data_IF_545351293711
#
_entry.id   IF_545351293711
#
_cell.length_a   1.000
_cell.length_b   1.000
_cell.length_c   1.000
_cell.angle_alpha   90.00
_cell.angle_beta   90.00
_cell.angle_gamma   90.00
#
_symmetry.space_group_name_H-M   'P 1'
#
loop_
_entity.id
_entity.type
_entity.pdbx_description
1 polymer ?
#
# COMPACT_ATOMS: atom_id res chain seq x y z
N UNK A 1 15.33 21.19 29.83
CA UNK A 1 16.45 20.78 28.81
C UNK A 1 15.85 19.82 27.55
N UNK A 2 15.13 20.08 27.12
CA UNK A 2 14.15 19.29 25.74
C UNK A 2 15.31 18.49 24.65
N UNK A 3 15.03 17.22 24.71
CA UNK A 3 15.43 16.64 23.83
C UNK A 3 14.54 16.64 22.76
N UNK A 4 14.73 17.25 21.36
CA UNK A 4 14.08 17.30 19.92
C UNK A 4 14.92 16.08 19.80
N UNK A 5 13.55 15.33 19.27
CA UNK A 5 13.53 13.94 18.78
C UNK A 5 14.14 14.21 17.18
N UNK A 6 15.49 13.84 16.61
CA UNK A 6 15.54 13.76 15.49
C UNK A 6 14.62 12.93 14.86
N UNK A 7 14.15 13.21 14.08
CA UNK A 7 13.59 12.72 12.95
C UNK A 7 14.51 12.19 11.62
N UNK A 8 15.13 11.12 11.18
CA UNK A 8 15.27 10.78 10.42
C UNK A 8 15.10 10.80 9.53
N UNK A 9 15.12 11.68 8.58
CA UNK A 9 14.73 12.02 6.88
C UNK A 9 15.79 11.05 6.75
N UNK A 10 14.78 9.94 5.87
CA UNK A 10 15.35 9.01 4.78
C UNK A 10 15.67 10.20 3.78
N UNK A 11 16.93 10.37 3.66
CA UNK A 11 17.60 10.87 2.65
C UNK A 11 16.96 10.57 1.29
N UNK A 12 16.39 11.53 0.60
CA UNK A 12 15.60 11.27 -0.79
C UNK A 12 16.63 10.83 -1.83
N UNK A 13 17.47 10.40 -1.77
CA UNK A 13 18.56 10.04 -2.79
C UNK A 13 17.89 8.66 -3.65
N UNK A 14 17.42 7.96 -3.14
CA UNK A 14 16.19 6.85 -4.05
C UNK A 14 15.21 7.11 -4.86
N UNK A 15 14.54 8.10 -4.55
CA UNK A 15 13.77 8.31 -4.87
C UNK A 15 14.12 8.61 -7.09
N UNK A 16 15.31 8.94 -7.36
CA UNK A 16 15.08 9.21 -8.97
C UNK A 16 15.21 7.79 -9.46
N UNK A 17 14.76 6.66 -8.87
CA UNK A 17 13.92 5.93 -9.91
C UNK A 17 12.61 6.04 -10.61
N UNK A 18 12.13 7.05 -10.15
CA UNK A 18 10.55 7.41 -9.84
C UNK A 18 10.08 8.12 -11.73
N UNK A 19 10.98 8.64 -12.25
CA UNK A 19 10.80 9.05 -13.66
C UNK A 19 10.74 7.89 -14.58
N UNK A 20 11.27 6.74 -14.74
CA UNK A 20 11.15 5.26 -15.08
C UNK A 20 10.23 4.35 -14.98
N UNK A 21 9.52 4.57 -13.74
CA UNK A 21 8.83 4.01 -13.22
C UNK A 21 7.06 4.76 -13.48
N UNK A 22 7.45 5.79 -14.11
CA UNK A 22 5.68 6.52 -14.16
C UNK A 22 5.16 6.40 -15.88
N UNK A 23 6.10 5.44 -17.00
CA UNK A 23 5.83 5.36 -17.91
C UNK A 23 4.99 4.47 -18.34
N UNK A 24 3.56 5.34 -18.88
CA UNK A 24 2.74 5.10 -18.33
C UNK A 24 1.64 3.08 -18.86
N UNK A 25 3.00 2.38 -19.28
CA UNK A 25 2.22 1.03 -19.80
C UNK A 25 3.30 -0.31 -18.95
N UNK A 26 4.26 0.25 -17.69
CA UNK A 26 4.57 -0.78 -17.10
C UNK A 26 3.81 -0.65 -15.67
N UNK A 27 3.75 -2.04 -15.23
CA UNK A 27 3.01 -2.69 -14.02
C UNK A 27 4.00 -2.02 -13.27
N UNK A 28 3.16 -1.31 -11.90
CA UNK A 28 4.27 -0.60 -11.09
C UNK A 28 4.25 -1.63 -10.12
N UNK A 29 6.17 -2.00 -9.52
CA UNK A 29 6.84 -3.00 -9.11
C UNK A 29 6.57 -2.27 -7.51
N UNK A 30 5.82 -2.85 -6.25
CA UNK A 30 5.86 -2.03 -5.08
C UNK A 30 7.13 -2.15 -4.59
N UNK A 31 7.51 -1.05 -3.47
CA UNK A 31 8.78 -1.25 -2.65
C UNK A 31 8.79 -1.82 -0.95
N UNK A 32 9.06 -2.95 -1.09
CA UNK A 32 8.65 -3.22 0.19
C UNK A 32 10.05 -2.96 1.25
N UNK A 33 10.09 -2.08 1.93
CA UNK A 33 10.66 -1.34 3.03
C UNK A 33 10.94 -1.56 4.22
N UNK A 34 10.15 -2.92 4.74
CA UNK A 34 10.06 -3.18 5.94
C UNK A 34 10.78 -4.99 6.03
N UNK A 35 11.75 -5.45 7.24
CA UNK A 35 11.91 -6.33 7.75
C UNK A 35 11.27 -7.16 8.68
N UNK A 36 11.32 -8.23 8.96
CA UNK A 36 10.47 -9.03 9.90
C UNK A 36 10.22 -8.72 11.40
N UNK A 37 10.74 -7.56 11.43
CA UNK A 37 10.43 -6.28 12.74
C UNK A 37 9.61 -6.04 12.77
N UNK A 38 8.63 -5.19 14.38
CA UNK A 38 7.32 -4.99 14.55
C UNK A 38 7.20 -3.71 14.08
N UNK A 39 6.86 -3.86 12.64
CA UNK A 39 6.01 -2.25 12.10
C UNK A 39 6.28 -1.15 13.49
N UNK A 40 6.80 -0.11 13.43
CA UNK A 40 6.14 0.83 14.74
C UNK A 40 4.85 1.08 15.13
N UNK A 41 4.86 0.62 16.21
CA UNK A 41 2.95 0.89 16.11
C UNK A 41 2.36 2.77 16.05
N UNK A 42 2.09 2.23 14.85
CA UNK A 42 1.46 4.03 14.07
C UNK A 42 0.08 4.10 14.97
N UNK A 43 0.06 4.99 15.61
CA UNK A 43 -1.52 5.12 16.22
C UNK A 43 -2.27 5.77 14.93
N UNK A 44 -3.20 4.81 14.36
CA UNK A 44 -4.43 4.79 13.20
C UNK A 44 -5.52 6.14 14.08
N UNK A 45 -5.71 6.62 13.77
CA UNK A 45 -6.92 7.17 14.54
C UNK A 45 -8.43 6.63 13.94
N UNK A 46 -9.15 6.55 14.98
CA UNK A 46 -10.65 5.72 15.33
C UNK A 46 -11.64 5.76 13.77
N UNK A 47 -11.12 7.02 12.83
CA UNK A 47 -12.32 7.69 12.23
C UNK A 47 -10.71 8.23 10.84
N UNK A 48 -11.42 7.45 9.68
CA UNK A 48 -10.49 7.71 9.08
C UNK A 48 -10.95 8.08 7.26
N UNK A 49 -10.19 9.04 6.42
CA UNK A 49 -10.73 8.84 5.21
C UNK A 49 -10.53 7.66 4.45
N UNK A 50 -11.50 7.04 3.36
CA UNK A 50 -11.15 5.83 2.79
C UNK A 50 -11.07 6.02 1.10
N UNK A 51 -10.03 5.86 0.94
CA UNK A 51 -9.46 6.45 -0.44
C UNK A 51 -10.14 4.56 -1.16
N UNK A 52 -10.72 4.50 -2.08
CA UNK A 52 -10.86 3.74 -2.93
C UNK A 52 -9.96 2.86 -3.79
N UNK A 53 -9.50 1.93 -4.22
CA UNK A 53 -8.84 1.35 -4.90
C UNK A 53 -9.15 0.36 -5.71
N UNK A 54 -8.85 0.54 -7.10
CA UNK A 54 -9.78 -0.44 -8.33
C UNK A 54 -9.24 -1.60 -8.49
N UNK A 55 -7.88 -1.34 -8.76
CA UNK A 55 -7.70 -2.94 -9.29
C UNK A 55 -6.30 -3.22 -8.36
N UNK A 56 -5.78 -2.62 -7.46
CA UNK A 56 -4.30 -3.08 -6.72
C UNK A 56 -4.84 -3.30 -5.18
N UNK A 57 -4.10 -3.79 -3.88
CA UNK A 57 -3.85 -3.87 -2.84
C UNK A 57 -2.79 -3.43 -2.52
N UNK A 58 -3.44 -2.07 -1.38
CA UNK A 58 -2.07 -1.67 -0.16
C UNK A 58 -1.83 -2.68 0.57
N UNK A 59 -0.83 -3.10 0.62
CA UNK A 59 -0.25 -4.24 2.07
C UNK A 59 0.69 -3.46 2.78
N UNK A 60 0.19 -3.64 4.46
CA UNK A 60 1.53 -3.02 5.38
C UNK A 60 3.26 -3.15 4.86
N UNK A 61 3.95 -2.08 4.84
CA UNK A 61 5.19 -1.96 4.81
C UNK A 61 5.47 -1.81 3.28
N UNK A 62 4.32 -1.70 2.15
CA UNK A 62 4.70 -1.59 1.17
C UNK A 62 4.59 0.32 0.42
N UNK A 63 5.44 0.26 -0.51
CA UNK A 63 5.31 2.16 -0.84
C UNK A 63 5.29 1.56 -2.68
N UNK A 64 3.44 2.04 -2.58
CA UNK A 64 3.03 2.12 -3.69
C UNK A 64 2.59 3.55 -4.44
N UNK A 65 2.73 3.34 -5.91
CA UNK A 65 1.94 4.67 -6.74
C UNK A 65 0.86 4.15 -7.13
N UNK A 66 -0.02 4.65 -6.58
CA UNK A 66 -1.61 4.60 -6.72
C UNK A 66 -2.06 5.61 -7.89
N UNK A 67 -2.30 5.87 -8.93
CA UNK A 67 -3.41 6.90 -9.73
C UNK A 67 -4.62 7.28 -8.81
N UNK A 68 -4.69 8.35 -9.21
CA UNK A 68 -6.35 9.15 -8.85
C UNK A 68 -6.72 9.46 -9.42
N UNK A 69 -8.39 8.98 -10.28
CA UNK A 69 -8.88 10.39 -11.04
C UNK A 69 -9.81 10.44 -10.83
N UNK A 70 -10.54 10.24 -10.11
CA UNK A 70 -12.23 10.59 -9.52
C UNK A 70 -12.35 11.75 -8.62
N UNK A 71 -13.24 12.33 -8.81
CA UNK A 71 -13.29 13.85 -7.88
C UNK A 71 -13.29 13.37 -6.67
N UNK A 72 -14.13 12.23 -5.95
CA UNK A 72 -14.21 11.76 -4.27
C UNK A 72 -12.88 11.63 -4.06
N UNK A 73 -12.32 11.32 -4.46
CA UNK A 73 -10.53 10.70 -4.46
C UNK A 73 -9.59 11.68 -4.53
N UNK A 74 -9.76 12.57 -5.18
CA UNK A 74 -8.93 13.83 -5.61
C UNK A 74 -9.01 14.62 -4.07
N UNK A 75 -10.57 15.02 -4.05
CA UNK A 75 -10.65 16.13 -3.29
C UNK A 75 -10.04 15.24 -1.84
N UNK A 76 -10.68 13.57 -1.41
CA UNK A 76 -10.02 13.12 -0.23
C UNK A 76 -8.45 13.66 -0.73
N UNK A 77 -7.82 13.27 -1.05
CA UNK A 77 -5.92 13.23 -1.48
C UNK A 77 -5.67 14.64 -1.30
N UNK A 78 -5.82 15.56 -1.39
CA UNK A 78 -5.75 16.95 -0.98
C UNK A 78 -6.22 17.33 0.20
N UNK A 79 -7.11 16.74 0.47
CA UNK A 79 -7.37 17.09 1.99
C UNK A 79 -6.34 16.48 3.21
N UNK A 80 -6.08 15.56 3.20
CA UNK A 80 -5.20 14.38 3.90
C UNK A 80 -3.97 14.73 3.57
N UNK A 81 -3.90 15.07 2.42
CA UNK A 81 -2.32 15.95 2.56
C UNK A 81 -2.35 17.01 2.69
N UNK A 82 -3.21 17.88 3.07
CA UNK A 82 -3.14 19.50 3.78
C UNK A 82 -2.94 19.30 5.36
N UNK A 83 -3.40 17.85 5.64
CA UNK A 83 -3.48 17.82 7.49
C UNK A 83 -2.26 16.57 7.69
N UNK A 84 -1.99 16.18 6.68
CA UNK A 84 -0.53 15.32 7.26
C UNK A 84 -1.02 14.42 7.43
N UNK A 85 -2.31 13.74 7.30
CA UNK A 85 -3.15 12.52 7.95
C UNK A 85 -2.93 11.47 7.13
N UNK A 86 -3.49 10.00 8.13
CA UNK A 86 -3.59 8.76 7.72
C UNK A 86 -4.68 8.61 7.04
N UNK A 87 -4.99 7.94 5.63
CA UNK A 87 -6.22 7.03 5.05
C UNK A 87 -6.25 5.66 4.97
N UNK A 88 -7.22 5.18 4.77
CA UNK A 88 -7.66 3.95 4.71
C UNK A 88 -7.61 3.46 3.36
N UNK A 89 -6.90 2.57 2.53
CA UNK A 89 -6.78 2.26 1.65
C UNK A 89 -7.79 0.62 1.32
N UNK A 90 -8.65 0.84 0.87
CA UNK A 90 -9.64 0.05 0.40
C UNK A 90 -9.72 -0.52 -1.34
N UNK A 91 -10.16 -2.01 -1.32
CA UNK A 91 -10.62 -2.34 -2.71
C UNK A 91 -11.49 -2.06 -3.12
N UNK A 92 -12.45 -2.00 -4.12
CA UNK A 92 -13.83 -1.72 -4.63
C UNK A 92 -13.37 -3.51 -4.82
N UNK A 93 -14.76 -4.22 -4.70
CA UNK A 93 -15.35 -6.07 -5.22
C UNK A 93 -15.00 -5.67 -6.77
N UNK A 94 -15.80 -4.88 -7.37
CA UNK A 94 -15.99 -5.02 -9.33
C UNK A 94 -14.91 -3.67 -9.59
N UNK A 95 -14.19 -3.97 -10.50
CA UNK A 95 -13.29 -2.87 -10.85
C UNK A 95 -13.83 -2.24 -11.91
N UNK A 96 -14.90 -2.33 -12.81
CA UNK A 96 -15.66 -1.40 -13.64
C UNK A 96 -16.73 -0.56 -12.73
N UNK A 97 -17.22 -0.37 -11.66
CA UNK A 97 -17.73 0.33 -10.98
C UNK A 97 -17.25 1.88 -10.68
N UNK A 98 -17.65 2.70 -11.67
CA UNK A 98 -17.32 4.10 -11.29
C UNK A 98 -17.16 4.74 -10.24
N UNK A 99 -18.54 4.56 -9.59
CA UNK A 99 -18.78 5.29 -8.34
C UNK A 99 -19.60 3.93 -7.64
N UNK A 100 -18.92 3.98 -6.95
CA UNK A 100 -18.93 2.68 -5.57
C UNK A 100 -19.41 2.93 -4.36
N UNK A 101 -20.42 2.25 -3.73
CA UNK A 101 -21.30 2.72 -2.84
C UNK A 101 -20.38 1.76 -1.91
N UNK A 102 -21.01 1.99 -0.68
CA UNK A 102 -19.86 1.47 0.88
C UNK A 102 -20.14 -0.26 0.74
N UNK A 103 -21.38 -0.69 0.29
CA UNK A 103 -21.52 -1.87 -0.16
C UNK A 103 -20.62 -2.80 -1.02
N UNK A 104 -20.17 -1.75 -1.77
CA UNK A 104 -18.91 -2.32 -3.35
C UNK A 104 -17.58 -2.34 -2.63
N UNK A 105 -17.74 -2.44 -1.51
CA UNK A 105 -16.40 -2.14 -0.97
C UNK A 105 -16.06 -3.54 -0.12
N UNK A 106 -14.41 -3.67 -0.06
CA UNK A 106 -14.21 -4.76 0.75
C UNK A 106 -13.96 -4.21 2.41
N UNK A 107 -14.14 -4.50 3.56
CA UNK A 107 -14.16 -4.44 4.72
C UNK A 107 -12.83 -4.40 5.15
N UNK A 108 -11.86 -4.77 4.83
CA UNK A 108 -10.68 -5.02 5.08
C UNK A 108 -9.97 -4.12 3.88
N UNK A 109 -8.94 -3.44 4.46
CA UNK A 109 -8.01 -2.17 3.76
C UNK A 109 -6.59 -2.61 4.61
N UNK A 110 -5.88 -1.17 4.39
CA UNK A 110 -4.54 -0.74 5.19
C UNK A 110 -4.98 0.58 4.91
N UNK A 111 -4.71 1.08 6.51
CA UNK A 111 -4.07 2.11 6.85
C UNK A 111 -2.81 2.59 6.37
N UNK A 112 -2.65 4.10 5.80
CA UNK A 112 -2.22 4.71 4.95
C UNK A 112 -1.47 5.96 4.96
N UNK A 113 0.30 6.69 4.51
CA UNK A 113 0.13 7.42 4.69
C UNK A 113 0.96 8.05 3.28
N UNK A 114 0.43 9.33 3.33
CA UNK A 114 1.06 9.65 1.79
C UNK A 114 2.22 10.11 1.89
N UNK A 115 3.32 9.90 1.11
CA UNK A 115 4.38 9.83 1.17
C UNK A 115 4.57 11.36 -0.15
N UNK A 116 4.00 11.46 -1.21
CA UNK A 116 4.22 12.35 -2.51
C UNK A 116 3.20 12.35 -3.58
N UNK A 117 2.20 13.34 -3.84
CA UNK A 117 1.93 13.85 -4.73
C UNK A 117 1.94 14.41 -6.42
N UNK A 118 2.24 13.66 -6.92
CA UNK A 118 2.15 14.04 -8.75
C UNK A 118 1.11 14.33 -9.23
N UNK A 119 1.17 15.60 -9.91
CA UNK A 119 -0.58 16.12 -11.03
C UNK A 119 0.50 15.82 -11.98
N UNK A 120 -0.73 14.75 -12.96
CA UNK A 120 -0.41 14.77 -14.44
C UNK A 120 -1.01 15.77 -15.01
N UNK A 121 -0.60 15.91 -16.59
CA UNK A 121 -0.86 16.73 -17.37
C UNK A 121 -2.86 16.43 -17.89
N UNK A 122 -3.25 15.16 -17.52
CA UNK A 122 -4.62 14.41 -17.54
C UNK A 122 -5.01 15.26 -16.85
N UNK A 123 -4.92 15.86 -15.74
CA UNK A 123 -5.81 16.33 -14.51
C UNK A 123 -5.91 15.02 -13.55
N UNK A 124 -5.37 14.29 -13.51
CA UNK A 124 -5.24 12.82 -12.76
C UNK A 124 -4.21 12.92 -11.69
N UNK A 125 -4.15 12.84 -10.64
CA UNK A 125 -3.06 12.28 -9.35
C UNK A 125 -2.51 10.86 -9.11
N UNK A 126 -0.86 10.92 -9.73
CA UNK A 126 -0.49 9.76 -8.92
C UNK A 126 0.20 9.90 -7.37
N UNK A 127 -0.45 9.25 -6.66
CA UNK A 127 -0.35 9.45 -5.35
C UNK A 127 0.83 7.66 -4.36
N UNK A 128 2.08 8.62 -4.19
CA UNK A 128 3.22 7.58 -3.54
C UNK A 128 2.59 7.62 -1.71
N UNK A 129 2.09 5.98 -1.81
CA UNK A 129 1.55 5.68 -0.23
C UNK A 129 2.45 4.81 0.24
N UNK A 130 2.44 5.00 1.42
CA UNK A 130 2.91 3.95 2.23
C UNK A 130 1.94 3.32 3.11
N UNK A 131 1.95 1.71 2.88
CA UNK A 131 1.04 1.11 3.83
C UNK A 131 1.80 0.80 4.84
N UNK A 132 0.70 1.13 6.45
CA UNK A 132 1.04 1.08 7.58
C UNK A 132 0.63 -0.32 8.42
N UNK A 133 -0.76 -0.11 8.21
CA UNK A 133 -1.23 -1.29 9.69
C UNK A 133 -2.80 -1.76 8.33
N UNK A 134 -2.57 -3.05 8.96
CA UNK A 134 -4.64 -3.42 8.39
C UNK A 134 -5.45 -3.35 9.30
N UNK A 135 -6.55 -2.70 8.58
CA UNK A 135 -7.46 -2.05 9.46
C UNK A 135 -8.90 -2.77 8.53
N UNK A 136 -9.83 -2.86 9.58
CA UNK A 136 -11.30 -3.34 8.99
C UNK A 136 -12.16 -2.25 9.34
N UNK A 137 -13.18 -1.88 8.32
CA UNK A 137 -14.04 -1.00 8.15
C UNK A 137 -15.46 -1.25 9.33
N UNK A 138 -15.76 -1.04 10.10
CA UNK A 138 -16.50 -1.13 10.87
C UNK A 138 -17.94 -0.30 10.69
N UNK A 139 -17.88 0.54 10.22
CA UNK A 139 -18.95 1.86 9.88
C UNK A 139 -18.08 2.47 8.91
N UNK A 140 -19.39 3.21 7.97
CA UNK A 140 -18.85 3.95 7.05
C UNK A 140 -20.05 5.43 8.23
N UNK A 141 -18.71 6.40 8.24
CA UNK A 141 -19.59 7.52 8.74
C UNK A 141 -20.28 8.78 7.85
N UNK A 142 -19.94 8.74 6.33
CA UNK A 142 -20.26 9.69 5.72
C UNK A 142 -19.84 9.13 4.47
N UNK A 143 -19.93 9.50 2.83
CA UNK A 143 -20.40 9.14 1.83
C UNK A 143 -19.65 10.34 1.02
N UNK A 144 -19.97 11.46 1.36
CA UNK A 144 -19.86 12.80 0.85
C UNK A 144 -18.93 13.95 2.11
N UNK A 145 -18.08 14.77 1.31
CA UNK A 145 -17.76 14.92 0.01
C UNK A 145 -16.57 13.76 -0.68
N UNK A 146 -16.41 12.99 -0.10
CA UNK A 146 -15.44 11.50 -0.23
C UNK A 146 -15.91 10.95 1.51
N UNK A 147 -15.66 9.34 1.18
CA UNK A 147 -15.59 8.25 2.52
C UNK A 147 -15.02 8.81 3.70
N UNK A 148 -15.78 8.38 4.67
CA UNK A 148 -14.97 8.07 6.21
C UNK A 148 -15.65 7.21 6.70
N UNK A 149 -14.88 6.55 7.56
CA UNK A 149 -15.42 5.38 8.08
C UNK A 149 -13.81 5.53 9.69
N UNK A 150 -15.48 4.71 10.49
CA UNK A 150 -14.15 4.03 11.36
C UNK A 150 -13.79 2.77 11.13
N UNK A 151 -12.53 2.52 11.40
CA UNK A 151 -12.09 1.44 11.64
C UNK A 151 -11.05 1.02 12.55
N UNK A 152 -10.94 -0.67 12.53
CA UNK A 152 -10.21 -1.27 13.64
C UNK A 152 -8.83 -1.92 13.29
N UNK A 153 -8.06 -1.43 14.25
CA UNK A 153 -6.66 -2.07 13.53
C UNK A 153 -6.68 -3.84 13.48
N UNK A 154 -6.27 -4.31 12.46
CA UNK A 154 -5.83 -5.56 12.40
C UNK A 154 -4.73 -6.07 12.77
N UNK A 155 -4.82 -6.72 14.19
CA UNK A 155 -3.23 -7.26 14.18
C UNK A 155 -3.42 -8.91 13.90
N UNK A 156 -2.68 -9.15 12.88
CA UNK A 156 -2.20 -10.12 12.47
C UNK A 156 -1.64 -11.57 14.35
N UNK A 157 -2.16 -12.78 13.88
CA UNK A 157 -1.82 -13.88 14.95
C UNK A 157 -0.38 -14.02 14.52
N UNK A 158 1.18 -13.39 14.84
CA UNK A 158 1.96 -13.83 15.12
C UNK A 158 2.46 -14.74 14.60
N UNK A 159 2.98 -15.64 13.34
CA UNK A 159 3.13 -16.99 12.77
C UNK A 159 4.62 -16.74 13.78
N UNK A 160 4.80 -18.26 14.29
CA UNK A 160 6.47 -18.37 14.45
C UNK A 160 7.41 -18.09 13.25
N UNK A 161 7.96 -17.05 12.89
CA UNK A 161 8.47 -16.71 11.56
C UNK A 161 10.04 -17.44 11.93
N UNK A 162 10.38 -18.40 13.04
CA UNK A 162 11.28 -19.05 13.18
C UNK A 162 11.13 -20.65 12.82
N UNK A 163 10.09 -20.82 12.49
CA UNK A 163 9.54 -22.39 12.36
C UNK A 163 10.26 -22.89 11.10
N UNK A 164 10.56 -23.65 10.87
CA UNK A 164 11.36 -24.33 9.83
C UNK A 164 10.21 -24.63 9.12
N UNK A 165 8.75 -25.06 9.51
CA UNK A 165 7.86 -25.32 8.50
C UNK A 165 7.29 -23.56 7.71
N UNK A 166 7.35 -22.77 8.41
CA UNK A 166 7.12 -21.52 7.89
C UNK A 166 8.23 -21.05 6.84
N UNK A 167 9.33 -21.05 7.29
CA UNK A 167 10.51 -20.88 6.51
C UNK A 167 10.54 -21.71 4.92
N UNK A 168 10.49 -23.36 5.11
CA UNK A 168 10.14 -24.35 4.01
C UNK A 168 8.66 -23.48 3.34
N UNK A 169 7.93 -23.21 3.61
CA UNK A 169 6.61 -22.85 2.73
C UNK A 169 7.09 -21.24 2.16
N UNK A 170 7.70 -20.68 2.80
CA UNK A 170 7.89 -19.10 2.47
C UNK A 170 8.72 -19.37 1.23
N UNK A 171 9.63 -20.06 1.39
CA UNK A 171 11.23 -20.59 0.10
C UNK A 171 10.49 -21.13 -1.14
N UNK A 172 9.34 -22.07 -0.92
CA UNK A 172 8.05 -22.72 -1.63
C UNK A 172 7.74 -21.37 -2.69
N UNK A 173 7.12 -20.81 -2.01
CA UNK A 173 6.03 -19.51 -2.54
C UNK A 173 7.46 -18.75 -3.40
N UNK A 174 8.24 -18.42 -2.89
CA UNK A 174 9.40 -17.51 -3.33
C UNK A 174 9.92 -18.07 -4.94
N UNK A 175 10.18 -19.87 -4.77
CA UNK A 175 10.60 -20.28 -5.89
C UNK A 175 9.37 -20.11 -7.14
N UNK A 176 8.28 -20.66 -6.38
CA UNK A 176 6.98 -20.27 -7.15
C UNK A 176 6.62 -19.06 -8.31
N UNK A 177 6.64 -18.22 -7.48
CA UNK A 177 6.77 -16.54 -7.91
C UNK A 177 7.61 -16.69 -8.84
N UNK A 178 9.14 -16.70 -8.54
CA UNK A 178 10.06 -16.99 -9.81
C UNK A 178 10.14 -17.71 -10.66
N UNK A 179 9.35 -18.95 -11.13
CA UNK A 179 9.24 -19.91 -11.77
C UNK A 179 8.20 -19.24 -13.11
N UNK A 180 7.08 -18.75 -12.24
CA UNK A 180 5.91 -17.83 -12.82
C UNK A 180 6.39 -16.38 -13.84
N UNK A 181 7.52 -15.95 -12.77
CA UNK A 181 7.98 -14.64 -13.85
C UNK A 181 9.08 -15.00 -15.14
N UNK A 182 9.44 -16.02 -14.90
CA UNK A 182 10.43 -16.48 -15.43
C UNK A 182 9.72 -16.91 -16.92
N UNK A 183 7.93 -17.91 -16.73
CA UNK A 183 7.65 -18.52 -18.07
C UNK A 183 6.35 -17.13 -18.90
N UNK A 184 6.28 -16.41 -17.65
CA UNK A 184 5.10 -15.58 -17.81
C UNK A 184 6.15 -13.61 -19.19
N UNK A 185 5.98 -14.08 -20.23
CA UNK A 185 6.51 -12.63 -21.18
C UNK A 185 6.09 -11.32 -20.79
N UNK A 186 4.31 -11.44 -19.88
CA UNK A 186 3.90 -10.34 -19.45
C UNK A 186 4.63 -9.55 -17.97
N UNK A 187 5.46 -10.76 -17.43
CA UNK A 187 5.71 -10.35 -16.13
C UNK A 187 7.58 -9.10 -16.05
N UNK A 188 7.46 -8.15 -15.42
CA UNK A 188 8.80 -7.41 -15.49
C UNK A 188 9.79 -8.27 -14.64
N UNK A 189 10.90 -8.54 -15.56
CA UNK A 189 12.27 -9.32 -14.84
C UNK A 189 12.70 -8.85 -13.41
N UNK A 190 12.34 -7.56 -13.45
CA UNK A 190 12.71 -6.69 -12.09
C UNK A 190 12.04 -6.89 -11.17
N UNK A 191 10.52 -7.70 -10.90
CA UNK A 191 10.05 -7.92 -10.14
C UNK A 191 10.68 -9.31 -9.80
N UNK A 192 11.53 -10.27 -10.60
CA UNK A 192 12.37 -11.60 -10.08
C UNK A 192 13.39 -10.91 -9.36
N UNK A 193 13.92 -9.92 -9.43
CA UNK A 193 14.84 -8.39 -8.77
C UNK A 193 14.62 -8.51 -7.41
N UNK A 194 13.53 -8.04 -7.16
CA UNK A 194 12.51 -7.55 -6.18
C UNK A 194 12.67 -8.70 -5.22
N UNK A 195 11.69 -9.69 -5.85
CA UNK A 195 11.99 -11.26 -4.99
C UNK A 195 13.00 -11.74 -4.40
N UNK A 196 14.30 -11.63 -5.13
CA UNK A 196 15.40 -12.05 -4.74
C UNK A 196 15.95 -11.24 -3.35
N UNK A 197 15.92 -9.89 -3.44
CA UNK A 197 16.27 -8.97 -2.43
C UNK A 197 15.49 -8.54 -1.06
N UNK A 198 14.46 -9.16 -1.25
CA UNK A 198 13.41 -9.02 -0.03
C UNK A 198 13.81 -10.08 0.98
N UNK A 199 14.38 -9.51 1.85
CA UNK A 199 14.98 -10.36 3.12
C UNK A 199 13.41 -11.02 4.14
N UNK A 200 12.66 -9.70 4.02
CA UNK A 200 11.27 -9.82 5.25
C UNK A 200 10.83 -11.47 4.75
N UNK A 201 10.16 -12.40 5.59
CA UNK A 201 9.08 -13.32 5.01
C UNK A 201 7.86 -12.67 5.05
N UNK A 202 7.53 -11.80 5.71
CA UNK A 202 6.33 -11.53 5.70
C UNK A 202 6.33 -10.41 4.09
N UNK A 203 7.43 -9.82 4.21
CA UNK A 203 7.66 -8.73 2.74
C UNK A 203 7.40 -9.26 1.60
N UNK A 204 7.93 -10.52 1.20
CA UNK A 204 8.00 -11.30 0.31
C UNK A 204 6.46 -12.11 -0.43
N UNK A 205 5.37 -12.41 0.73
CA UNK A 205 4.29 -12.96 1.00
C UNK A 205 3.36 -11.12 0.35
N UNK A 206 3.83 -9.97 0.80
CA UNK A 206 3.22 -9.06 0.49
C UNK A 206 2.74 -9.10 -0.58
N UNK A 207 4.54 -8.77 -1.09
CA UNK A 207 5.09 -8.48 -2.25
C UNK A 207 4.79 -9.36 -3.53
N UNK A 208 4.09 -10.61 -3.20
CA UNK A 208 3.49 -11.56 -4.16
C UNK A 208 2.25 -12.01 -4.42
N UNK A 209 1.82 -11.13 -3.22
CA UNK A 209 -0.03 -10.96 -3.23
C UNK A 209 -0.56 -9.33 -3.92
N UNK A 210 0.64 -8.50 -4.31
CA UNK A 210 0.21 -7.22 -4.50
C UNK A 210 0.55 -7.22 -6.09
#
# INVERSE_FOLDING_TARGET
MSKKDKIETIEVDDVNLLPELLDGNHRVIPIVTGGDEPVEEVEVPEIIPILTLRSSVLFPGAITPITVGRDKSINLVRAVNAEGGILGAVLQRESDVEDPAPDDMYKVGTAARIIKILEMPNGNLTVILNGLEKVEITEYITTEPYFKARVTALRDSTPDLKSIEFEALVDSIRDVALNIINVSPSMPKEAAFAIKNIDSKRGIINFICS
#
